data_IF_862016978136
#
_entry.id   IF_862016978136
#
_cell.length_a   1.000
_cell.length_b   1.000
_cell.length_c   1.000
_cell.angle_alpha   90.00
_cell.angle_beta   90.00
_cell.angle_gamma   90.00
#
_symmetry.space_group_name_H-M   'P 1'
#
loop_
_entity.id
_entity.type
_entity.pdbx_description
1 polymer ?
#
# COMPACT_ATOMS: atom_id res chain seq x y z
N UNK A 1 6.83 12.16 -31.18
CA UNK A 1 6.19 12.12 -29.88
C UNK A 1 6.30 10.69 -29.18
N UNK A 2 7.24 10.75 -28.70
CA UNK A 2 7.14 9.06 -28.26
C UNK A 2 6.05 8.94 -27.37
N UNK A 3 5.29 7.37 -28.12
CA UNK A 3 4.31 6.92 -27.28
C UNK A 3 5.16 6.19 -26.35
N UNK A 4 4.64 6.78 -24.64
CA UNK A 4 4.90 5.77 -23.59
C UNK A 4 4.36 5.19 -23.40
N UNK A 5 4.32 3.96 -23.29
CA UNK A 5 2.70 2.81 -23.09
C UNK A 5 2.84 3.08 -21.69
N UNK A 6 1.58 3.01 -20.94
CA UNK A 6 0.63 3.13 -19.97
C UNK A 6 2.09 1.84 -19.12
N UNK A 7 1.68 2.25 -17.80
CA UNK A 7 2.34 1.27 -17.08
C UNK A 7 1.19 0.82 -16.22
N UNK A 8 1.20 -0.79 -16.27
CA UNK A 8 -0.10 -1.43 -15.23
C UNK A 8 0.36 -1.48 -13.46
N UNK A 9 -0.55 -1.71 -12.75
CA UNK A 9 -0.34 -1.31 -11.64
C UNK A 9 -1.70 -2.78 -11.25
N UNK A 10 -1.24 -2.99 -10.33
CA UNK A 10 -2.36 -3.72 -9.24
C UNK A 10 -2.21 -3.67 -8.11
N UNK A 11 -3.83 -2.94 -7.78
CA UNK A 11 -3.83 -2.61 -6.09
C UNK A 11 -4.41 -3.75 -5.64
N UNK A 12 -4.30 -4.63 -4.33
CA UNK A 12 -5.35 -5.09 -3.61
C UNK A 12 -5.22 -5.06 -2.12
N UNK A 13 -4.72 -3.62 -1.85
CA UNK A 13 -4.97 -3.57 -0.52
C UNK A 13 -6.02 -1.91 -0.11
N UNK A 14 -5.19 -0.67 0.41
CA UNK A 14 -5.70 0.18 0.73
C UNK A 14 -5.83 1.29 -0.38
N UNK A 15 -5.57 1.03 -1.41
CA UNK A 15 -5.67 1.67 -2.90
C UNK A 15 -6.91 1.42 -3.51
N UNK A 16 -7.83 0.22 -3.24
CA UNK A 16 -9.00 -0.25 -3.96
C UNK A 16 -9.75 0.88 -3.93
N UNK A 17 -10.92 0.91 -4.79
CA UNK A 17 -12.06 1.96 -4.67
C UNK A 17 -12.85 1.38 -3.66
N UNK A 18 -13.49 2.24 -2.85
CA UNK A 18 -14.00 2.17 -1.64
C UNK A 18 -12.79 1.98 -0.15
N UNK A 19 -11.62 1.72 -0.29
CA UNK A 19 -10.85 1.65 0.45
C UNK A 19 -10.18 3.05 1.27
N UNK A 20 -9.18 3.04 2.23
CA UNK A 20 -8.69 4.13 2.90
C UNK A 20 -8.20 5.43 1.59
N UNK A 21 -7.70 4.89 1.20
CA UNK A 21 -6.51 5.29 0.43
C UNK A 21 -6.31 5.28 -1.14
N UNK A 22 -7.70 5.26 -1.42
CA UNK A 22 -8.29 4.77 -2.98
C UNK A 22 -8.49 6.59 -3.49
N UNK A 23 -8.30 7.83 -3.00
CA UNK A 23 -8.15 8.96 -2.98
C UNK A 23 -6.68 9.68 -3.67
N UNK A 24 -6.02 8.38 -3.37
CA UNK A 24 -4.31 8.79 -3.49
C UNK A 24 -4.47 7.90 -5.47
N UNK A 25 -5.05 7.54 -5.93
CA UNK A 25 -5.09 6.73 -7.11
C UNK A 25 -5.67 8.44 -8.12
N UNK A 26 -6.36 8.82 -7.86
CA UNK A 26 -7.62 9.70 -8.40
C UNK A 26 -7.57 10.84 -8.07
N UNK A 27 -6.82 11.48 -7.01
CA UNK A 27 -6.99 12.73 -6.08
C UNK A 27 -5.49 13.72 -6.21
N UNK A 28 -4.24 12.74 -6.84
CA UNK A 28 -3.21 13.32 -6.56
C UNK A 28 -2.12 13.44 -8.16
N UNK A 29 -1.54 13.70 -8.19
CA UNK A 29 -0.91 13.89 -9.89
C UNK A 29 -0.92 13.10 -10.44
N UNK A 30 -0.01 12.78 -11.83
CA UNK A 30 -0.31 11.99 -12.71
C UNK A 30 -1.56 11.06 -13.42
N UNK A 31 -1.44 10.58 -14.06
CA UNK A 31 -2.36 10.03 -14.81
C UNK A 31 -2.85 9.02 -14.77
N UNK A 32 -4.43 8.21 -14.69
CA UNK A 32 -5.02 6.68 -14.22
C UNK A 32 -6.03 6.36 -15.28
N UNK A 33 -5.83 5.11 -15.47
CA UNK A 33 -7.30 4.24 -15.65
C UNK A 33 -7.64 3.35 -15.24
N UNK A 34 -8.48 3.33 -14.65
CA UNK A 34 -9.26 1.81 -14.25
C UNK A 34 -9.69 0.79 -15.50
N UNK A 35 -8.71 -0.60 -15.65
CA UNK A 35 -8.84 -1.35 -16.22
C UNK A 35 -9.94 -2.50 -16.48
N UNK A 36 -9.61 -2.63 -15.05
CA UNK A 36 -10.47 -3.97 -14.39
C UNK A 36 -10.52 -4.16 -13.04
N UNK A 37 -11.02 -5.29 -12.66
CA UNK A 37 -10.62 -5.73 -11.66
C UNK A 37 -10.13 -7.57 -11.96
N UNK A 38 -9.22 -8.01 -11.14
CA UNK A 38 -8.96 -9.33 -11.45
C UNK A 38 -7.88 -10.33 -10.22
N UNK A 39 -7.14 -11.23 -10.67
CA UNK A 39 -6.43 -11.44 -9.44
C UNK A 39 -5.22 -12.33 -9.33
N UNK A 40 -4.06 -12.22 -8.51
CA UNK A 40 -2.90 -12.67 -8.88
C UNK A 40 -2.97 -13.90 -9.63
N UNK A 41 -2.61 -14.43 -10.65
CA UNK A 41 -2.31 -15.84 -11.31
C UNK A 41 -1.83 -16.95 -9.79
N UNK A 42 -0.54 -16.61 -9.68
CA UNK A 42 0.50 -17.11 -7.85
C UNK A 42 -0.31 -16.88 -6.98
N UNK A 43 -0.88 -17.71 -5.98
CA UNK A 43 -1.33 -17.66 -4.67
C UNK A 43 -0.15 -16.61 -3.75
N UNK A 44 -0.57 -15.83 -2.96
CA UNK A 44 0.25 -15.49 -2.33
C UNK A 44 -0.77 -15.20 -0.21
N UNK A 45 0.17 -15.19 0.22
CA UNK A 45 -0.25 -14.32 1.93
C UNK A 45 -0.76 -13.33 1.96
N UNK A 46 -1.86 -12.65 1.49
CA UNK A 46 -2.61 -11.19 2.43
C UNK A 46 -2.95 -11.72 3.50
N UNK A 47 -2.07 -11.12 4.62
CA UNK A 47 -2.52 -10.72 5.95
C UNK A 47 -3.13 -9.10 6.33
N UNK A 48 -3.43 -8.86 7.53
CA UNK A 48 -3.57 -7.89 8.02
C UNK A 48 -2.67 -7.49 9.47
N UNK A 49 -1.80 -7.10 9.57
CA UNK A 49 -0.96 -6.94 10.80
C UNK A 49 -0.57 -5.54 10.96
N UNK A 50 0.49 -5.30 12.16
CA UNK A 50 0.86 -3.81 12.53
C UNK A 50 -0.20 -3.43 13.62
N UNK A 51 0.81 -2.38 14.52
CA UNK A 51 -0.14 -1.46 15.61
C UNK A 51 -1.22 -1.03 14.41
N UNK A 52 -1.02 -0.83 13.21
CA UNK A 52 -2.04 0.15 12.08
C UNK A 52 -2.84 -0.46 11.56
N UNK A 53 -2.84 -1.85 11.52
CA UNK A 53 -3.33 -3.07 10.87
C UNK A 53 -3.13 -2.74 8.96
N UNK A 54 -2.06 -2.51 8.70
CA UNK A 54 -2.01 -2.58 7.73
C UNK A 54 -1.83 -4.03 7.01
N UNK A 55 -2.30 -4.12 5.37
CA UNK A 55 -2.10 -5.17 4.77
C UNK A 55 -1.21 -5.54 4.48
N UNK A 56 -0.79 -6.67 4.35
CA UNK A 56 0.93 -7.11 3.93
C UNK A 56 0.10 -8.02 2.58
N UNK A 57 0.64 -8.53 1.34
CA UNK A 57 1.29 -8.98 0.68
C UNK A 57 2.40 -10.04 0.81
N UNK A 58 2.35 -11.19 1.66
CA UNK A 58 4.57 -11.23 1.69
C UNK A 58 4.70 -12.09 0.38
N UNK A 59 5.83 -11.61 0.26
CA UNK A 59 6.59 -12.16 -1.38
C UNK A 59 7.01 -13.68 -0.74
N UNK A 60 6.04 -14.59 -0.67
CA UNK A 60 5.69 -15.99 -0.35
C UNK A 60 4.95 -16.96 -1.62
N UNK A 61 5.62 -16.68 -2.63
CA UNK A 61 4.63 -17.23 -3.94
C UNK A 61 4.42 -18.93 -3.73
N UNK A 62 2.91 -18.72 -4.18
CA UNK A 62 2.29 -20.62 -3.71
C UNK A 62 2.09 -20.85 -2.60
N UNK A 63 1.82 -19.79 -1.53
CA UNK A 63 1.26 -19.86 -0.35
C UNK A 63 0.30 -18.91 -0.43
N UNK A 64 -0.89 -19.26 0.18
CA UNK A 64 -2.25 -18.24 0.51
C UNK A 64 -3.41 -18.76 -1.16
N UNK A 65 -3.85 -17.60 -0.85
CA UNK A 65 -4.66 -17.00 -2.20
C UNK A 65 -4.24 -16.35 -3.36
N UNK A 66 -4.97 -16.98 -4.33
CA UNK A 66 -4.82 -15.87 -5.88
C UNK A 66 -5.49 -14.45 -4.63
N UNK A 67 -4.72 -13.25 -4.99
CA UNK A 67 -5.32 -11.82 -4.26
C UNK A 67 -5.69 -11.55 -5.26
N UNK A 68 -7.11 -10.58 -4.97
CA UNK A 68 -8.33 -10.25 -5.47
C UNK A 68 -7.87 -8.50 -5.22
N UNK A 69 -8.03 -7.82 -6.30
CA UNK A 69 -8.04 -6.58 -6.81
C UNK A 69 -7.85 -5.73 -8.14
N UNK A 70 -7.52 -4.73 -8.00
CA UNK A 70 -8.02 -3.95 -9.29
C UNK A 70 -6.84 -3.24 -10.10
N UNK A 71 -6.83 -3.48 -11.80
CA UNK A 71 -5.44 -3.06 -12.42
C UNK A 71 -5.87 -1.54 -12.72
N UNK A 72 -4.90 -0.95 -12.99
CA UNK A 72 -5.00 0.70 -13.59
C UNK A 72 -3.39 0.71 -14.30
N UNK A 73 -3.99 1.32 -15.38
CA UNK A 73 -2.85 1.86 -16.16
C UNK A 73 -2.45 3.10 -15.51
N UNK A 74 -1.22 3.40 -15.64
CA UNK A 74 -0.79 4.98 -15.31
C UNK A 74 0.37 5.29 -16.02
N UNK A 75 0.73 6.81 -16.03
CA UNK A 75 1.96 7.46 -16.31
C UNK A 75 3.19 7.04 -14.85
N UNK A 76 4.52 7.67 -15.83
CA UNK A 76 5.31 7.58 -14.59
C UNK A 76 5.69 8.75 -13.19
N UNK A 77 4.63 9.55 -13.23
CA UNK A 77 4.42 10.25 -12.71
C UNK A 77 3.88 10.12 -11.24
N UNK A 78 2.39 9.30 -11.63
CA UNK A 78 1.77 8.53 -10.79
C UNK A 78 1.98 7.20 -10.45
N UNK A 79 3.10 6.36 -11.03
CA UNK A 79 4.20 5.78 -10.59
C UNK A 79 5.16 5.94 -9.26
N UNK A 80 5.87 7.65 -9.46
CA UNK A 80 6.45 7.64 -8.20
C UNK A 80 5.31 8.10 -7.00
N UNK A 81 4.20 8.97 -7.24
CA UNK A 81 3.47 8.75 -6.32
C UNK A 81 3.07 7.75 -5.17
N UNK A 82 2.97 6.83 -6.33
CA UNK A 82 2.75 5.20 -5.27
C UNK A 82 4.05 5.16 -4.63
N UNK A 83 4.50 4.82 -5.84
CA UNK A 83 6.32 3.87 -4.59
C UNK A 83 6.50 5.13 -3.37
N UNK A 84 6.29 6.39 -3.25
CA UNK A 84 6.44 7.16 -2.37
C UNK A 84 5.70 6.76 -1.53
N UNK A 85 4.08 5.99 -1.23
CA UNK A 85 3.02 6.18 -0.84
C UNK A 85 3.87 5.10 -0.15
N UNK A 86 4.18 4.08 -0.79
CA UNK A 86 4.31 2.47 -0.14
C UNK A 86 5.71 2.28 0.12
N UNK A 87 6.67 3.19 0.56
CA UNK A 87 8.08 3.63 0.90
C UNK A 87 9.09 2.54 0.14
N UNK A 88 8.39 2.49 -1.29
CA UNK A 88 9.22 1.64 -2.12
C UNK A 88 10.85 2.79 -2.26
N UNK A 89 12.29 1.58 -2.14
CA UNK A 89 12.45 0.49 -1.74
C UNK A 89 12.59 -0.05 -0.63
N UNK A 90 11.90 1.09 1.03
CA UNK A 90 12.65 0.44 1.90
C UNK A 90 11.51 -0.55 2.88
N UNK A 91 10.67 -0.34 2.16
CA UNK A 91 9.29 -1.05 3.28
C UNK A 91 8.45 -2.21 2.10
N UNK A 92 8.19 -1.50 1.41
CA UNK A 92 7.66 -2.45 0.04
C UNK A 92 8.32 -2.85 -0.73
N UNK A 93 8.45 -3.51 -1.57
CA UNK A 93 9.39 -3.62 -2.96
C UNK A 93 8.46 -3.97 -4.23
N UNK A 94 8.79 -4.01 -5.27
CA UNK A 94 7.70 -3.79 -6.46
C UNK A 94 7.63 -4.82 -7.52
N UNK A 95 7.31 -5.88 -7.93
CA UNK A 95 7.41 -6.66 -9.26
C UNK A 95 6.57 -6.98 -10.20
N UNK A 96 6.96 -7.46 -11.36
CA UNK A 96 5.66 -7.72 -12.32
C UNK A 96 5.35 -9.25 -11.84
N UNK A 97 3.76 -9.21 -11.59
CA UNK A 97 3.12 -10.18 -11.54
C UNK A 97 1.65 -10.49 -12.57
N UNK A 98 1.53 -11.86 -13.21
CA UNK A 98 0.82 -12.21 -14.08
C UNK A 98 -0.91 -11.87 -12.74
N UNK A 99 -1.56 -11.17 -13.73
CA UNK A 99 -2.98 -10.82 -13.10
C UNK A 99 -4.16 -11.74 -14.11
N UNK A 100 -4.94 -12.52 -13.65
CA UNK A 100 -6.11 -12.91 -14.20
C UNK A 100 -7.17 -11.74 -14.29
N UNK A 101 -7.35 -11.34 -14.94
CA UNK A 101 -8.64 -10.93 -14.98
C UNK A 101 -9.80 -11.38 -15.32
N UNK A 102 -11.05 -10.45 -15.20
CA UNK A 102 -12.40 -11.18 -15.12
C UNK A 102 -12.86 -11.52 -16.06
N UNK A 103 -12.37 -11.23 -17.51
CA UNK A 103 -12.30 -11.54 -19.17
C UNK A 103 -11.66 -13.17 -19.38
N UNK A 104 -10.61 -13.84 -18.04
CA UNK A 104 -10.02 -14.42 -18.37
C UNK A 104 -8.43 -14.01 -18.83
N UNK A 105 -8.63 -13.13 -19.79
CA UNK A 105 -7.29 -12.50 -20.31
C UNK A 105 -6.03 -12.41 -18.88
N UNK A 106 -5.01 -12.56 -19.39
CA UNK A 106 -3.79 -12.42 -18.75
C UNK A 106 -3.23 -11.02 -18.43
N UNK A 107 -2.83 -10.69 -17.34
CA UNK A 107 -1.66 -9.14 -18.19
C UNK A 107 -0.54 -8.97 -16.53
N UNK A 108 0.03 -8.42 -17.06
CA UNK A 108 1.48 -8.02 -16.36
C UNK A 108 1.70 -6.59 -16.07
N UNK A 109 1.08 -6.69 -14.42
CA UNK A 109 1.13 -5.24 -13.92
C UNK A 109 2.36 -5.61 -12.64
N UNK A 110 2.62 -4.40 -12.41
CA UNK A 110 3.40 -3.83 -10.88
C UNK A 110 2.32 -4.50 -10.05
N UNK A 111 2.85 -4.75 -8.92
CA UNK A 111 2.18 -5.26 -7.58
C UNK A 111 3.55 -4.61 -6.13
N UNK A 112 2.36 -4.17 -4.99
CA UNK A 112 3.75 -4.00 -4.21
C UNK A 112 3.80 -5.08 -2.72
N UNK A 113 5.10 -5.33 -2.93
CA UNK A 113 4.82 -6.89 -1.56
C UNK A 113 5.88 -6.20 -0.49
N UNK A 114 5.80 -6.95 0.80
CA UNK A 114 7.09 -7.02 1.45
C UNK A 114 7.83 -8.11 1.47
N UNK A 115 8.83 -8.09 1.30
CA UNK A 115 10.38 -9.70 1.29
C UNK A 115 10.73 -9.40 2.31
N UNK A 116 10.76 -8.77 3.40
CA UNK A 116 11.27 -9.54 4.71
C UNK A 116 9.92 -9.29 5.50
N UNK A 117 10.28 -9.94 6.49
CA UNK A 117 9.02 -9.95 7.75
C UNK A 117 9.27 -10.71 8.93
N UNK A 118 9.27 -10.76 10.05
CA UNK A 118 9.66 -10.82 11.31
C UNK A 118 8.75 -12.63 10.80
N UNK A 119 9.69 -13.62 11.98
CA UNK A 119 9.18 -14.76 11.53
C UNK A 119 7.93 -15.37 12.09
N UNK A 120 7.50 -14.63 13.22
CA UNK A 120 6.02 -14.72 13.85
C UNK A 120 5.37 -13.76 13.09
N UNK A 121 5.41 -13.55 12.15
CA UNK A 121 4.45 -12.13 11.57
C UNK A 121 3.07 -13.13 11.56
N UNK A 122 3.02 -14.09 11.41
CA UNK A 122 1.16 -14.88 11.10
C UNK A 122 0.45 -15.28 12.63
N UNK A 123 1.78 -14.96 13.77
CA UNK A 123 1.17 -15.28 14.93
C UNK A 123 0.10 -13.57 15.35
N UNK A 124 0.66 -13.08 15.14
CA UNK A 124 0.15 -11.49 14.87
C UNK A 124 -0.68 -10.84 14.16
N UNK A 125 -0.84 -11.75 13.11
CA UNK A 125 -2.09 -11.26 11.92
C UNK A 125 -2.98 -11.47 11.53
N UNK A 126 -4.39 -11.38 10.65
CA UNK A 126 -5.24 -11.65 11.34
C UNK A 126 -4.89 -13.70 10.07
N UNK A 127 -5.42 -14.49 10.05
CA UNK A 127 -6.10 -14.98 9.29
C UNK A 127 -5.23 -14.67 7.55
N UNK A 128 -5.28 -15.53 6.56
CA UNK A 128 -4.73 -15.55 5.20
C UNK A 128 -6.14 -15.20 4.97
N UNK A 129 -6.29 -13.85 3.58
CA UNK A 129 -7.48 -13.55 3.21
C UNK A 129 -7.42 -13.45 1.39
N UNK A 130 -8.15 -14.12 0.68
CA UNK A 130 -7.69 -13.41 -0.88
C UNK A 130 -8.22 -11.89 -1.20
N UNK A 131 -8.83 -11.40 -0.16
CA UNK A 131 -9.55 -9.83 -0.55
C UNK A 131 -9.57 -8.98 0.49
N UNK A 132 -8.86 -8.02 0.98
CA UNK A 132 -8.63 -7.35 1.57
C UNK A 132 -9.66 -6.17 1.59
N UNK A 133 -10.47 -5.52 2.39
CA UNK A 133 -11.44 -4.65 3.01
C UNK A 133 -10.74 -3.78 4.91
N UNK A 134 -10.85 -2.65 4.75
CA UNK A 134 -10.80 -2.17 6.37
C UNK A 134 -11.67 -2.61 7.25
N UNK A 135 -12.72 -2.43 6.46
CA UNK A 135 -14.37 -2.88 7.17
C UNK A 135 -14.76 -4.01 7.40
N UNK A 136 -13.80 -4.65 7.20
CA UNK A 136 -14.00 -6.33 7.33
C UNK A 136 -14.37 -7.20 8.00
N UNK A 137 -15.04 -8.22 8.28
CA UNK A 137 -15.15 -8.76 9.69
C UNK A 137 -13.83 -9.44 10.38
N UNK A 138 -12.98 -9.24 10.12
CA UNK A 138 -11.68 -9.23 10.88
C UNK A 138 -11.62 -8.11 12.05
N UNK A 139 -11.97 -7.08 11.95
CA UNK A 139 -12.27 -6.18 13.31
C UNK A 139 -10.91 -5.52 13.30
N UNK A 140 -10.61 -5.37 12.11
CA UNK A 140 -9.04 -4.70 12.04
C UNK A 140 -9.51 -3.41 10.92
N UNK A 141 -9.86 -2.13 11.41
CA UNK A 141 -10.09 -1.18 10.78
C UNK A 141 -8.44 -0.69 10.42
N UNK A 142 -7.93 -0.22 9.42
CA UNK A 142 -7.05 0.47 9.05
C UNK A 142 -6.65 1.62 9.49
N UNK A 143 -5.96 1.96 10.29
CA UNK A 143 -5.37 3.23 11.11
C UNK A 143 -4.73 4.40 10.02
N UNK A 144 -5.49 5.35 9.22
CA UNK A 144 -5.39 6.34 8.65
C UNK A 144 -3.55 6.52 9.09
N UNK A 145 -2.63 6.74 7.30
CA UNK A 145 -1.32 7.15 7.30
C UNK A 145 -0.97 8.50 8.24
N UNK A 146 -2.00 9.37 8.01
CA UNK A 146 -2.05 10.64 9.03
C UNK A 146 -2.00 10.21 10.30
N UNK A 147 -2.90 9.63 11.19
CA UNK A 147 -2.44 9.82 12.32
C UNK A 147 -2.20 8.51 13.31
N UNK A 148 -1.51 7.35 12.32
CA UNK A 148 -0.04 6.91 11.85
C UNK A 148 1.29 7.38 12.15
N UNK A 149 1.34 8.57 11.62
CA UNK A 149 2.28 9.77 11.38
C UNK A 149 2.39 10.53 12.84
N UNK A 150 1.27 10.85 12.94
CA UNK A 150 1.24 11.39 14.48
C UNK A 150 1.45 10.53 15.44
N UNK A 151 1.39 9.72 15.57
CA UNK A 151 1.62 8.46 16.78
C UNK A 151 2.82 8.28 16.48
N UNK A 152 3.74 8.16 15.23
CA UNK A 152 5.45 8.01 15.21
C UNK A 152 6.28 8.68 15.50
N UNK A 153 5.75 9.87 15.08
CA UNK A 153 5.59 11.24 15.54
C UNK A 153 6.18 11.49 17.33
N UNK A 154 4.88 11.61 17.95
CA UNK A 154 4.91 11.56 19.43
C UNK A 154 5.38 10.51 20.00
N UNK A 155 6.34 9.34 19.49
CA UNK A 155 7.03 7.83 20.08
C UNK A 155 7.65 7.93 19.29
N UNK A 156 8.86 8.67 19.87
CA UNK A 156 10.23 8.43 19.10
C UNK A 156 10.93 7.29 19.46
N UNK A 157 10.67 6.43 19.77
CA UNK A 157 10.87 4.93 20.30
C UNK A 157 10.10 3.82 19.19
N UNK A 158 9.18 4.41 18.72
CA UNK A 158 8.55 3.32 17.80
C UNK A 158 9.17 3.33 16.15
N UNK A 159 9.82 2.12 16.13
CA UNK A 159 9.68 1.51 14.76
C UNK A 159 9.13 0.92 13.78
N UNK A 160 8.36 1.43 12.96
CA UNK A 160 7.67 0.50 12.27
C UNK A 160 7.98 -0.62 11.24
N UNK A 161 9.18 -0.39 10.66
CA UNK A 161 10.49 -0.99 10.13
C UNK A 161 10.48 -2.29 10.81
N UNK A 162 10.89 -2.75 11.90
CA UNK A 162 11.51 -3.57 13.14
C UNK A 162 10.15 -4.29 13.45
N UNK A 163 9.28 -3.65 13.62
CA UNK A 163 7.86 -4.29 13.80
C UNK A 163 7.42 -5.32 12.90
N UNK A 164 7.22 -4.83 11.19
CA UNK A 164 6.77 -5.66 10.58
C UNK A 164 8.44 -6.89 10.01
N UNK A 165 9.48 -6.09 9.78
CA UNK A 165 10.54 -6.63 9.24
C UNK A 165 11.27 -7.36 10.18
N UNK A 166 11.27 -7.48 11.15
CA UNK A 166 11.82 -7.93 12.67
C UNK A 166 13.18 -7.08 12.71
N UNK A 167 13.93 -7.70 13.47
CA UNK A 167 15.25 -7.11 13.78
C UNK A 167 15.34 -6.53 15.13
N UNK A 168 16.16 -5.41 15.21
CA UNK A 168 16.58 -4.65 16.32
C UNK A 168 15.85 -3.39 16.22
N UNK A 169 14.71 -2.92 17.26
CA UNK A 169 14.03 -2.12 17.40
C UNK A 169 14.72 -0.59 17.58
N UNK A 170 15.76 -0.40 17.88
CA UNK A 170 16.72 0.35 17.76
C UNK A 170 18.04 1.03 16.88
N UNK A 171 17.40 0.03 16.05
CA UNK A 171 18.69 -0.08 15.02
C UNK A 171 18.49 1.50 14.20
N UNK A 172 19.17 2.55 14.00
CA UNK A 172 19.17 3.70 13.57
C UNK A 172 18.81 4.10 12.29
N UNK A 173 19.16 2.89 11.27
CA UNK A 173 18.80 3.04 10.27
C UNK A 173 17.29 2.62 9.93
N UNK A 174 16.36 1.68 10.06
CA UNK A 174 15.13 1.29 10.28
C UNK A 174 13.95 2.62 11.30
N UNK A 175 15.00 3.06 12.34
CA UNK A 175 14.10 3.91 13.10
C UNK A 175 14.36 4.86 11.79
N UNK A 176 15.01 5.49 11.39
CA UNK A 176 15.39 6.95 10.81
C UNK A 176 14.14 7.05 9.90
N UNK A 177 14.37 5.69 8.56
CA UNK A 177 13.18 5.49 8.01
C UNK A 177 12.05 5.36 7.99
N UNK A 178 11.27 5.05 9.39
CA UNK A 178 9.86 4.88 9.90
C UNK A 178 9.67 6.30 10.29
N UNK A 179 10.41 6.89 11.02
CA UNK A 179 10.32 8.54 11.28
C UNK A 179 10.63 9.47 9.92
N UNK A 180 11.46 9.23 8.90
CA UNK A 180 11.36 10.27 7.74
C UNK A 180 10.08 9.72 7.02
N UNK A 181 9.01 8.81 7.08
CA UNK A 181 7.98 8.28 6.58
C UNK A 181 6.92 9.17 7.15
N UNK A 182 6.84 9.18 8.32
CA UNK A 182 5.63 9.72 9.51
C UNK A 182 6.02 11.16 9.42
N UNK A 183 7.19 11.96 8.65
CA UNK A 183 7.31 13.14 8.68
C UNK A 183 6.29 13.87 7.33
N UNK A 184 6.95 12.68 6.05
CA UNK A 184 6.35 12.71 4.88
C UNK A 184 5.08 13.18 5.12
N UNK A 185 4.40 11.43 5.45
CA UNK A 185 3.01 11.65 5.52
C UNK A 185 2.06 12.39 6.06
N UNK A 186 2.76 13.27 7.57
CA UNK A 186 2.40 14.71 8.33
C UNK A 186 2.02 15.98 7.39
N UNK A 187 3.54 15.95 6.51
CA UNK A 187 3.53 17.29 5.52
C UNK A 187 2.04 17.24 4.40
N UNK A 188 2.05 15.82 3.66
CA UNK A 188 1.16 15.52 2.91
C UNK A 188 -0.49 15.61 3.23
N UNK A 189 -0.68 15.87 4.96
CA UNK A 189 -1.95 15.92 5.61
C UNK A 189 -2.45 17.24 5.38
N UNK A 190 -0.85 18.28 5.61
CA UNK A 190 -1.33 19.79 5.70
C UNK A 190 -1.91 20.21 4.31
N UNK A 191 -1.10 19.95 3.53
CA UNK A 191 -1.78 19.85 1.73
C UNK A 191 -2.80 19.31 1.27
N UNK A 192 -3.15 18.33 1.92
CA UNK A 192 -4.86 18.26 1.39
C UNK A 192 -6.20 18.42 2.24
N UNK A 193 -5.38 19.22 3.46
CA UNK A 193 -6.79 19.67 3.84
C UNK A 193 -6.94 21.05 3.37
N UNK A 194 -5.77 22.04 3.51
CA UNK A 194 -5.42 22.84 2.42
C UNK A 194 -6.18 23.25 1.06
N UNK A 195 -6.07 22.17 0.49
CA UNK A 195 -6.73 21.92 -1.08
C UNK A 195 -8.30 21.62 -0.52
N UNK A 196 -8.71 20.90 0.26
CA UNK A 196 -10.17 21.09 0.41
C UNK A 196 -10.52 22.56 0.85
N UNK A 197 -10.24 23.01 1.55
CA UNK A 197 -10.45 24.71 2.61
C UNK A 197 -10.42 25.07 1.20
N UNK A 198 -9.34 24.90 -0.12
CA UNK A 198 -9.83 26.39 -1.22
C UNK A 198 -11.18 25.81 -2.16
N UNK A 199 -11.24 24.83 -2.30
CA UNK A 199 -12.44 24.23 -2.84
C UNK A 199 -13.94 24.40 -2.35
N UNK A 200 -13.95 24.89 -0.85
CA UNK A 200 -14.84 24.93 -0.25
C UNK A 200 -15.02 26.46 -0.23
N UNK A 201 -14.61 27.31 -0.39
CA UNK A 201 -14.31 28.66 -0.43
C UNK A 201 -15.09 29.94 -1.85
N UNK A 202 -15.32 29.02 -2.93
CA UNK A 202 -15.96 29.43 -4.16
C UNK A 202 -17.25 28.96 -3.98
N UNK A 203 -18.54 29.70 -2.66
CA UNK A 203 -19.82 29.62 -3.50
C UNK A 203 -19.85 31.20 -3.05
#
# INVERSE_FOLDING_TARGET
MTITLPIRVFVYGTLKRGEPNASVMTGTEGQHRFVGTGRTKTPFPLIIGSKYNIPFVLNEPGKGYQIEGEVYEIDDVKLKVLDDLEAYPTLYWRQIESIVMENNTEVSAWIYLIRKWRPDIYESSTPMMSNYTSKGSHGREYVSRYIRAKQMLDDPNYNLHAEIQGGDPADPVTKAASHAKAIEDAKNRTHCQTEKAVTHGLQ
#
